data_IF_681679445190
#
_entry.id   IF_681679445190
#
_cell.length_a   1.000
_cell.length_b   1.000
_cell.length_c   1.000
_cell.angle_alpha   90.00
_cell.angle_beta   90.00
_cell.angle_gamma   90.00
#
_symmetry.space_group_name_H-M   'P 1'
#
loop_
_entity.id
_entity.type
_entity.pdbx_description
1 polymer ?
#
# COMPACT_ATOMS: atom_id res chain seq x y z
N UNK A 1 -4.22 14.06 -2.30
CA UNK A 1 -5.15 13.87 -1.19
C UNK A 1 -5.37 12.39 -1.14
N UNK A 2 -6.00 11.83 -1.71
CA UNK A 2 -6.33 10.36 -1.01
C UNK A 2 -5.58 9.37 -0.18
N UNK A 3 -4.03 9.68 -1.15
CA UNK A 3 -3.05 8.09 -0.22
C UNK A 3 -2.84 8.45 1.13
N UNK A 4 -3.04 9.73 1.51
CA UNK A 4 -3.07 10.36 3.29
C UNK A 4 -3.82 9.84 3.89
N UNK A 5 -4.98 10.03 3.45
CA UNK A 5 -6.33 9.53 4.19
C UNK A 5 -6.86 8.15 4.33
N UNK A 6 -5.37 7.32 3.43
CA UNK A 6 -6.00 5.97 3.09
C UNK A 6 -4.46 5.22 4.00
N UNK A 7 -3.37 6.03 4.61
CA UNK A 7 -2.76 5.79 5.50
C UNK A 7 -3.09 6.04 7.01
N UNK A 8 -3.92 7.42 6.95
CA UNK A 8 -4.51 7.43 8.33
C UNK A 8 -5.23 6.31 8.87
N UNK A 9 -6.72 6.16 7.70
CA UNK A 9 -7.52 4.82 7.76
C UNK A 9 -6.41 3.48 8.20
N UNK A 10 -5.65 3.37 7.86
CA UNK A 10 -4.67 1.97 7.52
C UNK A 10 -4.26 1.98 8.96
N UNK A 11 -3.60 2.94 9.66
CA UNK A 11 -2.92 3.45 10.47
C UNK A 11 -4.24 3.08 11.68
N UNK A 12 -5.37 3.61 11.90
CA UNK A 12 -6.45 3.22 12.73
C UNK A 12 -6.76 2.10 12.64
N UNK A 13 -6.77 0.95 11.89
CA UNK A 13 -7.03 0.06 12.18
C UNK A 13 -6.28 -0.76 12.42
N UNK A 14 -4.99 -0.47 12.28
CA UNK A 14 -3.90 -1.33 12.17
C UNK A 14 -3.60 -1.44 13.65
N UNK A 15 -4.31 -0.42 14.54
CA UNK A 15 -3.94 -0.70 15.80
C UNK A 15 -4.04 -1.57 17.03
N UNK A 16 -4.95 -2.48 16.54
CA UNK A 16 -5.77 -4.17 16.47
C UNK A 16 -4.61 -5.08 16.38
N UNK A 17 -3.97 -4.55 15.49
CA UNK A 17 -2.66 -6.07 14.64
C UNK A 17 -1.48 -6.61 15.66
N UNK A 18 -1.15 -7.82 15.78
CA UNK A 18 0.35 -7.70 16.55
C UNK A 18 0.95 -6.69 15.78
N UNK A 19 1.90 -6.52 16.53
CA UNK A 19 3.29 -5.66 16.28
C UNK A 19 3.83 -5.87 14.75
N UNK A 20 4.21 -7.53 15.01
CA UNK A 20 4.81 -7.60 13.59
C UNK A 20 3.83 -7.74 12.66
N UNK A 21 2.60 -7.86 12.42
CA UNK A 21 0.82 -7.90 11.29
C UNK A 21 1.20 -5.68 11.06
N UNK A 22 1.04 -5.50 11.98
CA UNK A 22 0.73 -3.58 11.80
C UNK A 22 2.43 -3.16 11.29
N UNK A 23 3.58 -3.81 11.64
CA UNK A 23 4.74 -3.24 10.78
C UNK A 23 4.77 -3.81 9.50
N UNK A 24 4.39 -4.79 9.15
CA UNK A 24 4.19 -5.19 8.25
C UNK A 24 2.94 -4.27 7.09
N UNK A 25 2.12 -4.06 7.64
CA UNK A 25 1.06 -2.87 6.70
C UNK A 25 1.57 -1.57 6.64
N UNK A 26 2.37 -1.19 7.93
CA UNK A 26 2.63 0.19 7.57
C UNK A 26 4.03 0.30 6.98
N UNK A 27 5.08 -0.90 6.04
CA UNK A 27 5.67 -0.83 5.18
C UNK A 27 5.09 -1.35 3.73
N UNK A 28 4.20 -2.05 3.59
CA UNK A 28 3.48 -1.90 2.75
C UNK A 28 2.48 -0.72 2.08
N UNK A 29 2.28 0.32 2.93
CA UNK A 29 1.21 1.48 2.61
C UNK A 29 2.49 2.42 2.22
N UNK A 30 4.13 2.43 2.85
CA UNK A 30 4.76 3.41 2.50
C UNK A 30 4.80 3.06 1.01
N UNK A 31 5.48 1.68 0.24
CA UNK A 31 5.24 1.39 -0.97
C UNK A 31 4.27 1.50 -1.76
N UNK A 32 2.83 1.51 -1.76
CA UNK A 32 1.51 1.85 -1.84
C UNK A 32 1.93 3.47 -1.97
N UNK A 33 1.62 4.41 -1.03
CA UNK A 33 1.93 5.75 -1.34
C UNK A 33 2.84 6.36 -2.19
N UNK A 34 4.49 5.61 -1.98
CA UNK A 34 5.37 6.23 -2.87
C UNK A 34 5.37 5.47 -4.36
N UNK A 35 4.65 3.95 -4.44
CA UNK A 35 4.06 3.77 -5.85
C UNK A 35 2.84 4.36 -6.84
N UNK A 36 1.83 5.36 -5.95
CA UNK A 36 0.74 5.94 -6.72
C UNK A 36 1.37 7.28 -7.22
N UNK A 37 2.39 7.46 -6.09
CA UNK A 37 2.49 8.89 -6.65
C UNK A 37 3.39 9.09 -8.21
N UNK A 38 4.25 7.98 -7.81
CA UNK A 38 5.83 7.53 -8.92
C UNK A 38 4.14 7.67 -10.29
N UNK A 39 3.17 6.48 -10.18
CA UNK A 39 2.48 6.41 -11.67
C UNK A 39 1.91 7.34 -11.88
N UNK A 40 1.33 8.29 -10.96
CA UNK A 40 0.90 9.80 -11.28
C UNK A 40 1.97 11.07 -12.46
N UNK A 41 2.93 10.70 -11.45
CA UNK A 41 4.36 11.07 -12.38
C UNK A 41 4.88 10.42 -13.61
N UNK A 42 5.04 9.37 -13.53
CA UNK A 42 5.49 8.91 -14.84
C UNK A 42 4.57 8.73 -16.21
N UNK A 43 3.01 8.77 -15.63
CA UNK A 43 2.03 8.79 -16.53
C UNK A 43 1.98 10.07 -17.19
N UNK A 44 2.21 11.48 -16.45
CA UNK A 44 2.64 12.56 -17.07
C UNK A 44 3.70 12.59 -18.30
N UNK A 45 4.89 11.57 -17.71
CA UNK A 45 5.83 11.95 -18.57
C UNK A 45 6.11 11.06 -19.53
N UNK A 46 4.71 10.17 -19.95
CA UNK A 46 4.31 9.17 -21.07
C UNK A 46 5.41 7.97 -21.05
N UNK A 47 6.37 7.65 -19.68
CA UNK A 47 7.16 6.51 -19.60
C UNK A 47 6.83 5.05 -19.23
N UNK A 48 6.45 4.63 -20.44
CA UNK A 48 5.51 3.01 -20.31
C UNK A 48 6.15 2.19 -19.22
N UNK A 49 7.44 2.00 -19.26
CA UNK A 49 8.65 1.10 -18.74
C UNK A 49 7.92 1.18 -17.34
N UNK A 50 8.29 2.81 -17.38
CA UNK A 50 8.60 3.32 -15.41
C UNK A 50 6.82 3.61 -14.83
N UNK A 51 5.95 3.25 -15.81
CA UNK A 51 4.51 3.00 -15.62
C UNK A 51 3.99 1.67 -14.97
N UNK A 52 4.63 0.99 -15.97
CA UNK A 52 4.75 -0.87 -15.95
C UNK A 52 4.96 -1.15 -14.62
N UNK A 53 6.27 -0.54 -14.11
CA UNK A 53 7.33 -1.06 -12.69
C UNK A 53 6.37 -0.56 -11.53
N UNK A 54 5.93 0.80 -11.12
CA UNK A 54 5.54 1.56 -10.55
C UNK A 54 3.66 0.53 -10.20
N UNK A 55 3.47 0.23 -11.30
CA UNK A 55 2.24 -0.52 -11.02
C UNK A 55 2.36 -1.89 -10.15
N UNK A 56 3.33 -2.51 -10.67
CA UNK A 56 3.53 -3.43 -10.18
C UNK A 56 3.71 -3.47 -8.64
N UNK A 57 5.02 -2.47 -8.58
CA UNK A 57 5.31 -2.35 -6.95
C UNK A 57 3.76 -1.85 -5.85
N UNK A 58 2.49 -1.20 -7.05
CA UNK A 58 1.62 -1.10 -6.19
C UNK A 58 0.52 -2.31 -5.90
N UNK A 59 0.78 -2.69 -7.26
CA UNK A 59 -0.24 -4.29 -6.96
C UNK A 59 -0.26 -4.98 -5.69
N UNK A 60 1.44 -4.89 -5.74
CA UNK A 60 2.09 -5.91 -4.44
C UNK A 60 1.48 -5.84 -3.34
N UNK A 61 2.07 -4.32 -3.19
CA UNK A 61 1.52 -3.17 -1.82
C UNK A 61 0.21 -3.81 -1.36
N UNK A 62 -0.70 -3.66 -2.64
CA UNK A 62 -1.83 -4.02 -2.01
C UNK A 62 -2.71 -5.29 -1.97
N UNK A 63 -1.74 -6.23 -2.27
CA UNK A 63 -2.05 -7.67 -1.79
C UNK A 63 -1.20 -8.05 -0.37
N UNK A 64 -0.05 -7.27 -0.30
CA UNK A 64 0.30 -7.46 0.53
C UNK A 64 -0.67 -6.79 2.28
N UNK A 65 -1.47 -5.59 2.50
CA UNK A 65 -2.10 -5.29 2.80
C UNK A 65 -3.32 -6.00 3.34
N UNK A 66 -3.78 -6.57 1.81
CA UNK A 66 -4.90 -7.47 2.11
C UNK A 66 -4.48 -8.79 2.87
N UNK A 67 -3.71 -9.64 2.28
CA UNK A 67 -3.06 -10.67 2.79
C UNK A 67 -2.95 -10.44 4.87
N UNK A 68 -2.75 -9.36 4.71
CA UNK A 68 -2.89 -9.34 6.58
C UNK A 68 -3.85 -8.76 7.32
N UNK A 69 -5.28 -8.25 6.55
CA UNK A 69 -6.77 -8.47 6.55
C UNK A 69 -7.60 -9.58 6.49
N UNK A 70 -7.56 -9.39 5.76
CA UNK A 70 -7.72 -11.32 5.44
C UNK A 70 -7.61 -12.31 6.21
N UNK A 71 -6.74 -12.13 6.79
CA UNK A 71 -6.73 -13.65 7.54
C UNK A 71 -8.06 -13.71 9.20
N UNK A 72 -8.48 -14.43 8.59
CA UNK A 72 -10.00 -14.90 10.24
C UNK A 72 -9.41 -14.40 11.24
N UNK A 73 -9.83 -13.65 11.61
CA UNK A 73 -9.75 -13.50 13.48
C UNK A 73 -10.06 -15.45 13.80
N UNK A 74 -8.93 -16.05 14.54
CA UNK A 74 -9.27 -17.15 14.83
C UNK A 74 -9.91 -16.89 16.49
N UNK A 75 -11.31 -17.77 16.24
CA UNK A 75 -11.64 -17.96 17.16
C UNK A 75 -11.68 -18.03 18.65
#
# INVERSE_FOLDING_TARGET
MQAKELALALQQRGADLPMSANNQVRIAVRHLVRAAYLLDWYGDLGNKNDVDDAYGVFGASVSQIAAVYDVPAVP
#
